data_IF_351822609428
#
_entry.id   IF_351822609428
#
_cell.length_a   1.000
_cell.length_b   1.000
_cell.length_c   1.000
_cell.angle_alpha   90.00
_cell.angle_beta   90.00
_cell.angle_gamma   90.00
#
_symmetry.space_group_name_H-M   'P 1'
#
loop_
_entity.id
_entity.type
_entity.pdbx_description
1 polymer ?
#
# COMPACT_ATOMS: atom_id res chain seq x y z
N UNK A 1 -10.96 -7.14 -16.27
CA UNK A 1 -10.93 -6.74 -15.28
C UNK A 1 -12.44 -6.27 -14.29
N UNK A 2 -11.98 -7.28 -12.91
CA UNK A 2 -13.21 -7.18 -12.07
C UNK A 2 -12.81 -6.19 -10.85
N UNK A 3 -13.19 -5.09 -10.84
CA UNK A 3 -13.03 -4.38 -9.64
C UNK A 3 -13.23 -4.72 -8.25
N UNK A 4 -12.53 -5.02 -7.32
CA UNK A 4 -12.62 -5.36 -5.86
C UNK A 4 -13.64 -4.86 -5.17
N UNK A 5 -14.51 -5.90 -4.75
CA UNK A 5 -15.73 -5.47 -4.16
C UNK A 5 -15.75 -6.31 -2.82
N UNK A 6 -15.80 -5.15 -1.92
CA UNK A 6 -16.43 -5.30 -0.47
C UNK A 6 -16.73 -7.26 -0.45
N UNK A 7 -16.57 -7.79 0.92
CA UNK A 7 -17.24 -9.61 0.31
C UNK A 7 -16.89 -10.35 -0.33
N UNK A 8 -16.02 -10.05 -1.35
CA UNK A 8 -15.24 -10.86 -2.10
C UNK A 8 -13.88 -11.49 -1.59
N UNK A 9 -13.32 -12.05 -1.60
CA UNK A 9 -12.07 -12.84 -1.14
C UNK A 9 -11.12 -12.30 -2.17
N UNK A 10 -9.78 -11.90 -1.62
CA UNK A 10 -8.85 -10.82 -1.97
C UNK A 10 -7.81 -12.20 -3.42
N UNK A 11 -7.92 -11.32 -4.54
CA UNK A 11 -7.42 -12.02 -5.45
C UNK A 11 -6.09 -13.35 -5.12
N UNK A 12 -6.17 -14.12 -5.86
CA UNK A 12 -5.37 -15.67 -5.98
C UNK A 12 -3.83 -14.80 -6.48
N UNK A 13 -2.64 -15.14 -6.45
CA UNK A 13 -1.45 -15.15 -6.99
C UNK A 13 -1.04 -13.68 -7.48
N UNK A 14 -1.39 -12.78 -6.34
CA UNK A 14 -0.60 -11.68 -5.91
C UNK A 14 0.32 -11.09 -5.69
N UNK A 15 1.76 -10.93 -6.27
CA UNK A 15 2.64 -10.88 -5.65
C UNK A 15 3.52 -9.30 -5.82
N UNK A 16 3.96 -8.80 -4.66
CA UNK A 16 4.85 -7.57 -4.40
C UNK A 16 6.56 -7.80 -4.92
N UNK A 17 7.01 -7.10 -5.03
CA UNK A 17 9.08 -6.99 -4.74
C UNK A 17 8.96 -5.56 -3.55
N UNK A 18 9.44 -6.52 -2.55
CA UNK A 18 9.91 -5.38 -1.36
C UNK A 18 11.17 -5.68 -1.02
N UNK A 19 12.19 -4.79 -0.49
CA UNK A 19 13.22 -5.04 0.88
C UNK A 19 12.93 -4.94 1.65
N UNK A 20 13.29 -5.82 2.76
CA UNK A 20 13.11 -6.26 4.16
C UNK A 20 13.53 -4.59 4.77
N UNK A 21 12.15 -4.05 5.71
CA UNK A 21 12.99 -3.20 6.67
C UNK A 21 13.62 -3.74 7.75
N UNK A 22 14.78 -2.40 8.01
CA UNK A 22 15.16 -2.98 8.80
C UNK A 22 15.58 -2.43 9.98
N UNK A 23 14.72 -0.93 9.99
CA UNK A 23 14.67 -0.27 11.10
C UNK A 23 15.46 0.64 10.89
N UNK A 24 16.91 0.60 9.85
CA UNK A 24 17.34 1.56 9.38
C UNK A 24 17.04 2.60 8.74
N UNK A 25 17.05 4.16 8.58
CA UNK A 25 16.82 4.92 8.05
C UNK A 25 17.90 5.52 6.58
N UNK A 26 19.23 4.78 7.19
CA UNK A 26 20.05 4.56 6.30
C UNK A 26 20.19 4.73 4.84
N UNK A 27 20.02 5.38 4.16
CA UNK A 27 19.87 5.02 2.72
C UNK A 27 20.64 4.90 1.82
N UNK A 28 21.86 4.60 1.82
CA UNK A 28 22.82 4.20 2.20
C UNK A 28 23.10 2.37 2.12
N UNK A 29 22.37 1.71 3.11
CA UNK A 29 21.98 0.78 3.51
C UNK A 29 21.32 0.24 2.40
N UNK A 30 21.61 -0.60 1.75
CA UNK A 30 20.80 -1.47 0.32
C UNK A 30 20.61 -2.75 1.17
N UNK A 31 19.47 -3.14 0.98
CA UNK A 31 19.06 -4.85 0.75
C UNK A 31 18.71 -5.30 -0.69
N UNK A 32 18.66 -6.57 -1.16
CA UNK A 32 18.24 -7.12 -2.23
C UNK A 32 16.89 -7.26 -2.16
N UNK A 33 16.09 -7.42 -3.30
CA UNK A 33 14.38 -6.95 -3.53
C UNK A 33 14.35 -8.65 -3.35
N UNK A 34 12.95 -9.13 -2.33
CA UNK A 34 12.76 -10.23 -2.02
C UNK A 34 11.20 -10.13 -3.13
N UNK A 35 10.69 -11.29 -2.95
CA UNK A 35 9.08 -11.42 -3.48
C UNK A 35 8.32 -12.10 -2.54
N UNK A 36 7.02 -10.80 -2.25
CA UNK A 36 6.14 -10.98 -1.00
C UNK A 36 4.70 -11.63 -1.77
N UNK A 37 4.31 -12.74 -1.10
CA UNK A 37 3.48 -13.72 -1.46
C UNK A 37 1.69 -12.49 -0.96
N UNK A 38 1.57 -11.59 -1.65
CA UNK A 38 0.28 -11.36 -0.99
C UNK A 38 -0.71 -11.90 -0.74
N UNK A 39 -1.45 -12.56 -1.94
CA UNK A 39 -2.31 -13.38 -1.55
C UNK A 39 -2.21 -14.53 -0.50
N UNK A 40 -1.19 -15.47 -0.37
CA UNK A 40 -0.68 -16.13 1.04
C UNK A 40 -0.60 -15.20 2.64
N UNK A 41 0.08 -14.27 2.53
CA UNK A 41 0.35 -13.33 3.95
C UNK A 41 -1.00 -13.05 4.30
N UNK A 42 -2.15 -12.19 3.22
CA UNK A 42 -3.09 -11.55 3.87
C UNK A 42 -4.20 -12.39 4.23
N UNK A 43 -4.14 -13.41 4.46
CA UNK A 43 -5.03 -14.54 4.77
C UNK A 43 -5.23 -14.93 6.24
N UNK A 44 -3.94 -14.29 6.76
CA UNK A 44 -3.93 -14.76 8.08
C UNK A 44 -3.87 -13.23 9.46
N UNK A 45 -4.05 -11.96 8.04
CA UNK A 45 -3.39 -10.98 8.71
C UNK A 45 -4.66 -9.96 8.54
N UNK A 46 -5.01 -8.62 9.02
CA UNK A 46 -5.77 -7.71 8.46
C UNK A 46 -4.84 -6.70 8.06
N UNK A 47 -4.84 -6.12 6.27
CA UNK A 47 -4.02 -5.61 6.04
C UNK A 47 -4.64 -4.37 5.29
N UNK A 48 -4.09 -2.93 5.42
CA UNK A 48 -4.22 -2.09 4.69
C UNK A 48 -3.11 -1.28 3.62
N UNK A 49 -3.81 -2.00 2.31
CA UNK A 49 -3.18 -1.80 1.38
C UNK A 49 -3.38 -0.03 0.42
N UNK A 50 -2.37 0.43 0.36
CA UNK A 50 -2.43 1.55 0.39
C UNK A 50 -1.36 1.95 -1.54
N UNK A 51 -1.96 2.09 -2.91
CA UNK A 51 -1.40 2.47 -3.97
C UNK A 51 -1.14 3.73 -3.96
N UNK A 52 -0.01 4.52 -4.61
CA UNK A 52 0.13 5.49 -4.44
C UNK A 52 0.72 5.79 -6.13
N UNK A 53 0.45 6.70 -7.17
CA UNK A 53 1.29 6.39 -8.39
C UNK A 53 2.56 7.20 -8.57
N UNK A 54 2.75 7.32 -7.17
CA UNK A 54 4.81 7.21 -7.35
C UNK A 54 4.91 7.76 -6.20
N UNK A 55 5.77 6.97 -6.04
CA UNK A 55 6.67 7.62 -4.60
C UNK A 55 7.55 8.95 -4.81
N UNK A 56 7.60 10.22 -3.68
CA UNK A 56 8.31 11.55 -4.11
C UNK A 56 7.30 12.09 -5.11
N UNK A 57 6.39 12.10 -5.19
CA UNK A 57 5.25 12.75 -6.02
C UNK A 57 4.25 13.63 -5.06
N UNK A 58 3.84 15.09 -5.82
CA UNK A 58 3.53 15.78 -4.63
C UNK A 58 2.19 15.60 -3.41
N UNK A 59 1.27 14.98 -4.06
CA UNK A 59 -0.06 14.66 -3.58
C UNK A 59 0.63 13.29 -2.29
N UNK A 60 1.42 12.27 -2.70
CA UNK A 60 1.60 11.25 -2.33
C UNK A 60 2.61 11.59 -1.12
N UNK A 61 3.67 12.34 -1.35
CA UNK A 61 4.79 12.62 -0.56
C UNK A 61 4.09 13.41 0.74
N UNK A 62 3.38 14.67 0.18
CA UNK A 62 2.70 15.46 1.41
C UNK A 62 1.08 15.13 1.91
N UNK A 63 0.79 14.41 1.62
CA UNK A 63 -0.53 13.97 2.40
C UNK A 63 -0.92 12.63 2.39
N UNK A 64 -0.36 11.67 1.66
CA UNK A 64 -0.90 10.24 1.65
C UNK A 64 0.30 9.80 2.70
N UNK A 65 0.89 9.74 2.64
CA UNK A 65 2.20 9.10 3.32
C UNK A 65 1.96 9.37 4.94
N UNK A 66 1.88 10.71 4.68
CA UNK A 66 1.80 11.81 6.23
C UNK A 66 0.38 11.01 6.87
N UNK A 67 -0.96 10.88 6.44
CA UNK A 67 -2.02 10.44 6.68
C UNK A 67 -1.74 9.15 7.45
N UNK A 68 -1.40 8.55 6.78
CA UNK A 68 -1.19 7.29 7.27
C UNK A 68 -0.46 7.39 8.34
N UNK A 69 0.95 7.52 8.35
CA UNK A 69 1.92 7.86 9.69
C UNK A 69 1.00 8.59 11.13
N UNK A 70 0.57 9.55 10.68
CA UNK A 70 -0.42 10.69 11.98
C UNK A 70 -1.64 9.33 12.52
N UNK A 71 -2.17 8.66 11.72
CA UNK A 71 -2.99 7.74 12.09
C UNK A 71 -2.80 6.11 12.60
N UNK A 72 -1.42 5.96 12.82
CA UNK A 72 -1.13 4.50 12.70
C UNK A 72 -1.66 3.71 13.86
N UNK A 73 -1.70 4.99 14.99
CA UNK A 73 -2.53 4.20 16.04
C UNK A 73 -3.38 3.64 16.20
N UNK A 74 -4.40 4.94 15.59
CA UNK A 74 -6.01 4.33 15.59
C UNK A 74 -6.28 3.21 14.76
N UNK A 75 -5.25 3.32 13.36
CA UNK A 75 -5.44 1.49 12.53
C UNK A 75 -5.02 0.30 13.31
N UNK A 76 -3.84 0.37 14.32
CA UNK A 76 -3.45 -0.67 15.33
C UNK A 76 -4.57 -0.36 16.16
N UNK A 77 -5.36 0.19 16.50
CA UNK A 77 -6.42 -0.02 17.64
C UNK A 77 -7.78 -0.55 16.93
N UNK A 78 -7.65 -0.61 15.48
CA UNK A 78 -8.40 -1.28 15.12
C UNK A 78 -8.24 -2.98 14.09
N UNK A 79 -6.98 -3.46 14.88
CA UNK A 79 -6.87 -4.76 14.93
C UNK A 79 -5.84 -4.36 13.25
N UNK A 80 -5.49 -3.44 12.90
CA UNK A 80 -4.64 -3.63 11.70
C UNK A 80 -3.20 -3.88 11.98
N UNK A 81 -2.91 -5.27 11.44
CA UNK A 81 -1.18 -5.86 11.36
C UNK A 81 -0.24 -4.91 10.69
N UNK A 82 -0.79 -4.82 9.37
CA UNK A 82 0.15 -4.06 8.56
C UNK A 82 -0.52 -3.08 7.21
N UNK A 83 0.20 -1.69 7.23
CA UNK A 83 -0.22 -1.16 6.15
C UNK A 83 1.23 -1.14 5.15
N UNK A 84 0.36 -1.42 4.09
CA UNK A 84 1.14 -1.91 3.00
C UNK A 84 1.26 -0.64 1.51
N UNK A 85 2.08 0.18 1.50
CA UNK A 85 2.18 1.00 0.26
C UNK A 85 2.70 0.39 -0.81
N UNK A 86 2.48 0.29 -1.93
CA UNK A 86 2.56 -0.22 -3.78
C UNK A 86 2.81 0.94 -4.75
N UNK A 87 3.48 0.89 -5.41
CA UNK A 87 3.54 1.82 -6.49
C UNK A 87 4.06 1.15 -7.50
N UNK A 88 4.03 1.51 -9.03
CA UNK A 88 4.97 0.46 -9.99
C UNK A 88 6.28 1.18 -10.00
N UNK A 89 7.00 2.23 -9.30
CA UNK A 89 8.18 1.91 -8.87
C UNK A 89 8.95 0.78 -8.32
N UNK A 90 10.25 0.71 -8.67
CA UNK A 90 10.70 -0.53 -8.25
C UNK A 90 11.24 -0.12 -6.40
N UNK A 91 11.54 -2.17 -6.03
CA UNK A 91 11.49 -1.96 -4.63
C UNK A 91 12.51 -1.12 -4.14
N UNK A 92 13.57 -0.45 -4.69
CA UNK A 92 14.66 0.12 -4.18
C UNK A 92 13.82 1.47 -3.67
N UNK A 93 13.37 2.01 -4.77
CA UNK A 93 12.73 3.54 -4.97
C UNK A 93 11.93 3.55 -3.68
N UNK A 94 11.11 1.97 -3.41
CA UNK A 94 9.73 2.17 -2.29
C UNK A 94 10.50 1.79 -1.15
N UNK A 95 11.42 1.52 -0.96
CA UNK A 95 12.62 1.17 0.26
C UNK A 95 12.95 2.48 0.67
N UNK A 96 13.64 3.24 -0.26
CA UNK A 96 14.28 4.44 0.20
C UNK A 96 12.97 5.51 0.70
N UNK A 97 11.88 5.74 -0.19
CA UNK A 97 10.85 6.68 0.27
C UNK A 97 10.76 5.87 1.53
N UNK A 98 10.07 4.92 1.96
CA UNK A 98 9.95 4.76 3.18
C UNK A 98 11.05 5.09 4.65
N UNK A 99 12.40 5.09 4.23
CA UNK A 99 13.27 5.84 4.85
C UNK A 99 13.54 6.98 4.48
N UNK A 100 13.19 7.86 3.84
CA UNK A 100 13.10 9.12 3.35
C UNK A 100 11.68 10.07 4.45
N UNK A 101 11.17 9.05 4.33
CA UNK A 101 9.74 9.32 5.78
C UNK A 101 9.94 9.17 7.11
N UNK A 102 11.22 8.55 7.06
CA UNK A 102 11.28 8.49 8.44
C UNK A 102 10.92 7.08 9.45
N UNK A 103 10.68 6.05 8.29
CA UNK A 103 9.35 5.33 8.79
C UNK A 103 10.35 4.35 9.76
N UNK A 104 10.16 3.72 10.98
CA UNK A 104 10.94 2.48 11.07
C UNK A 104 10.33 1.35 12.02
N UNK A 105 8.55 1.94 11.66
CA UNK A 105 7.83 0.83 12.22
C UNK A 105 7.94 -0.26 11.20
N UNK A 106 8.19 -1.64 11.29
CA UNK A 106 7.95 -2.72 10.57
C UNK A 106 6.95 -3.19 10.14
N UNK A 107 5.55 -2.85 10.53
CA UNK A 107 4.26 -2.70 10.16
C UNK A 107 4.00 -1.91 8.55
N UNK A 108 4.62 -1.12 8.64
CA UNK A 108 4.86 0.13 7.69
C UNK A 108 5.70 -0.53 6.23
N UNK A 109 5.17 -1.33 4.96
CA UNK A 109 5.80 -1.99 4.08
C UNK A 109 5.49 -1.21 2.77
N UNK A 110 6.80 -1.21 2.75
CA UNK A 110 6.75 -0.41 1.09
C UNK A 110 6.78 -1.12 -0.23
N UNK A 111 6.30 -1.56 -1.12
CA UNK A 111 6.61 -2.47 -2.11
C UNK A 111 6.47 -1.80 -3.57
N UNK A 112 6.59 -2.80 -4.69
CA UNK A 112 6.72 -2.26 -5.97
C UNK A 112 5.40 -3.22 -6.70
N UNK A 113 4.68 -3.25 -7.17
CA UNK A 113 3.58 -3.22 -7.82
C UNK A 113 4.20 -3.21 -9.83
N UNK A 114 5.17 -4.14 -9.62
CA UNK A 114 6.03 -4.05 -11.27
C UNK A 114 5.19 -3.80 -11.92
N UNK A 115 5.06 -2.95 -13.17
CA UNK A 115 4.66 -2.82 -14.38
C UNK A 115 2.47 -2.43 -13.99
N UNK A 116 2.93 -2.45 -12.83
CA UNK A 116 1.32 -2.02 -12.11
C UNK A 116 0.29 -3.17 -12.29
N UNK A 117 0.91 -4.79 -12.51
CA UNK A 117 0.74 -5.67 -12.95
C UNK A 117 -1.07 -5.71 -12.23
N UNK A 118 -0.76 -5.66 -10.46
CA UNK A 118 -2.24 -5.76 -9.26
C UNK A 118 -3.03 -4.78 -9.96
N UNK A 119 -2.34 -3.44 -10.04
CA UNK A 119 -3.45 -2.57 -9.87
C UNK A 119 -4.01 -2.25 -11.46
N UNK A 120 -3.77 -3.06 -12.69
CA UNK A 120 -4.24 -3.40 -13.61
C UNK A 120 -5.38 -4.24 -13.75
N UNK A 121 -4.87 -5.47 -12.93
CA UNK A 121 -5.84 -6.89 -12.83
C UNK A 121 -7.53 -6.25 -12.62
N UNK A 122 -7.47 -5.24 -11.55
CA UNK A 122 -8.34 -4.76 -10.73
C UNK A 122 -8.88 -3.29 -11.24
N UNK A 123 -8.25 -3.46 -12.71
CA UNK A 123 -8.95 -1.85 -13.46
C UNK A 123 -8.26 -0.56 -12.57
N UNK A 124 -7.78 -0.57 -11.63
CA UNK A 124 -7.00 0.84 -11.24
C UNK A 124 -5.88 1.04 -11.86
N UNK A 125 -5.07 1.17 -12.25
CA UNK A 125 -3.60 1.20 -13.21
C UNK A 125 -3.97 2.88 -13.86
N UNK A 126 -3.45 3.76 -13.59
CA UNK A 126 -3.39 4.76 -14.35
C UNK A 126 -2.12 4.85 -15.79
N UNK A 127 -2.54 4.81 -16.64
CA UNK A 127 -1.31 3.95 -17.54
C UNK A 127 -0.65 3.06 -17.39
N UNK A 128 1.02 3.69 -17.02
CA UNK A 128 1.74 2.74 -16.86
C UNK A 128 2.35 2.89 -14.91
N UNK A 129 1.58 3.33 -14.38
CA UNK A 129 1.38 3.54 -13.37
C UNK A 129 0.12 2.95 -12.35
N UNK A 130 0.34 2.43 -11.37
CA UNK A 130 -0.60 2.46 -9.96
C UNK A 130 -1.71 3.72 -10.09
N UNK A 131 -2.65 3.68 -10.04
CA UNK A 131 -3.52 4.56 -9.49
C UNK A 131 -3.45 5.11 -8.05
N UNK A 132 -4.74 6.11 -7.90
CA UNK A 132 -4.37 6.00 -6.07
C UNK A 132 -5.89 5.42 -5.67
N UNK A 133 -5.86 4.52 -4.39
CA UNK A 133 -6.61 3.63 -3.96
C UNK A 133 -6.66 3.25 -2.75
N UNK A 134 -7.31 2.80 -2.23
CA UNK A 134 -6.85 2.05 -1.03
C UNK A 134 -7.71 0.34 -0.76
N UNK A 135 -7.29 -0.49 -0.22
CA UNK A 135 -8.04 -1.47 -0.10
C UNK A 135 -7.82 -2.17 1.24
N UNK A 136 -8.44 -2.65 2.05
CA UNK A 136 -8.20 -3.19 3.10
C UNK A 136 -8.85 -4.63 3.09
N UNK A 137 -8.21 -6.01 3.39
CA UNK A 137 -8.06 -6.88 3.41
C UNK A 137 -8.23 -7.36 5.24
N UNK A 138 -8.64 -8.06 5.43
CA UNK A 138 -9.73 -8.85 6.44
C UNK A 138 -9.11 -10.25 7.05
N UNK A 139 -8.24 -10.86 6.84
CA UNK A 139 -8.34 -12.89 6.48
C UNK A 139 -8.54 -12.98 5.05
N UNK A 140 -8.09 -12.57 4.30
CA UNK A 140 -8.22 -12.76 3.00
C UNK A 140 -9.42 -12.79 2.41
N UNK A 141 -10.33 -11.71 3.05
CA UNK A 141 -11.28 -11.12 2.31
C UNK A 141 -11.62 -9.34 2.39
N UNK A 142 -11.64 -9.15 1.25
CA UNK A 142 -11.77 -7.74 0.74
C UNK A 142 -12.87 -6.58 1.68
N UNK A 143 -12.61 -6.09 2.91
CA UNK A 143 -13.68 -5.46 3.65
C UNK A 143 -14.18 -3.85 3.11
N UNK A 144 -12.75 -3.21 2.41
CA UNK A 144 -12.94 -2.06 1.60
C UNK A 144 -11.95 -2.28 0.76
N UNK A 145 -12.47 -1.49 -0.79
CA UNK A 145 -11.92 -1.01 -1.79
C UNK A 145 -12.47 0.07 -2.71
N UNK A 146 -11.73 1.35 -2.61
CA UNK A 146 -12.02 2.41 -3.08
C UNK A 146 -10.77 3.49 -3.62
N UNK A 147 -11.28 3.63 -4.91
CA UNK A 147 -9.95 4.37 -5.68
C UNK A 147 -10.66 5.69 -5.69
N UNK A 148 -8.99 7.09 -5.61
CA UNK A 148 -9.51 8.56 -6.02
C UNK A 148 -9.60 8.78 -7.31
N UNK A 149 -10.35 9.25 -7.87
CA UNK A 149 -10.59 9.17 -9.59
C UNK A 149 -10.56 10.87 -9.83
N UNK A 150 -10.44 11.63 -8.56
CA UNK A 150 -9.78 12.63 -8.83
C UNK A 150 -8.52 13.47 -8.61
N UNK A 151 -7.81 14.00 -9.56
CA UNK A 151 -6.61 14.06 -9.88
C UNK A 151 -6.20 14.72 -8.34
N UNK A 152 -5.05 14.61 -7.78
CA UNK A 152 -5.03 14.93 -5.95
C UNK A 152 -5.58 14.44 -5.20
N UNK A 153 -6.69 13.79 -5.27
CA UNK A 153 -7.19 13.61 -4.06
C UNK A 153 -6.70 12.73 -3.61
N UNK A 154 -7.28 12.04 -2.01
CA UNK A 154 -6.98 11.50 -1.25
C UNK A 154 -8.43 11.04 -0.08
N UNK A 155 -9.32 11.11 -0.82
CA UNK A 155 -10.48 11.42 -0.08
C UNK A 155 -10.73 9.86 0.43
N UNK A 156 -10.79 9.03 -0.21
CA UNK A 156 -10.83 7.34 -0.30
C UNK A 156 -9.75 7.03 0.14
N UNK A 157 -8.57 6.91 -0.47
CA UNK A 157 -7.54 6.21 0.12
C UNK A 157 -6.90 6.58 0.80
N UNK A 158 -7.05 7.67 1.95
CA UNK A 158 -6.25 8.30 2.71
C UNK A 158 -6.75 7.80 3.79
N UNK A 159 -5.63 7.99 5.05
CA UNK A 159 -6.22 7.17 6.27
C UNK A 159 -7.21 7.58 6.82
N UNK A 160 -7.80 9.07 6.85
CA UNK A 160 -9.00 9.07 7.62
C UNK A 160 -10.49 8.62 6.95
N UNK A 161 -10.11 8.32 5.64
CA UNK A 161 -11.27 7.49 4.81
C UNK A 161 -11.86 6.54 4.91
N UNK A 162 -9.83 5.82 5.05
CA UNK A 162 -10.00 4.21 5.01
C UNK A 162 -10.48 3.81 7.22
N UNK A 163 -10.15 4.79 7.87
CA UNK A 163 -10.83 4.58 8.59
C UNK A 163 -12.08 4.55 9.48
N UNK A 164 -12.62 5.91 8.25
CA UNK A 164 -14.22 6.05 8.65
C UNK A 164 -14.74 4.78 8.11
N UNK A 165 -14.19 3.52 7.55
CA UNK A 165 -14.89 2.91 6.94
C UNK A 165 -14.43 1.02 7.95
N UNK A 166 -13.61 1.37 8.92
CA UNK A 166 -13.29 0.02 9.64
C UNK A 166 -13.32 0.14 10.76
#
# INVERSE_FOLDING_TARGET
>A
MTALTPGSPFPEGVTFSYIHPTGSLDLTACGLPTKYDASKEFQTKKVVLVAVPGAFTPTCQEQHITSYLANLPQLKAKAVDSVVFIASNDAFVMSAWGKANGVKDESILFMSDANADFSRSIGWAAGDRTGRYAVVVDHGKVVYAEADTVRGSIEHSGAEGVLAKL
#
